data_IF_223407810001
#
_entry.id   IF_223407810001
#
_cell.length_a   1.000
_cell.length_b   1.000
_cell.length_c   1.000
_cell.angle_alpha   90.00
_cell.angle_beta   90.00
_cell.angle_gamma   90.00
#
_symmetry.space_group_name_H-M   'P 1'
#
loop_
_entity.id
_entity.type
_entity.pdbx_description
1 polymer ?
#
# COMPACT_ATOMS: atom_id res chain seq x y z
N UNK A 1 -35.38 9.39 7.75
CA UNK A 1 -34.20 9.50 6.85
C UNK A 1 -34.87 9.38 5.56
N UNK A 2 -33.69 10.46 4.53
CA UNK A 2 -34.27 10.62 3.69
C UNK A 2 -34.20 9.51 2.70
N UNK A 3 -34.97 8.56 1.70
CA UNK A 3 -34.73 7.79 1.08
C UNK A 3 -33.58 7.78 -0.09
N UNK A 4 -32.80 7.36 -0.21
CA UNK A 4 -31.91 7.12 -1.67
C UNK A 4 -32.68 6.64 -3.13
N UNK A 5 -33.51 7.27 -3.20
CA UNK A 5 -34.07 6.52 -4.73
C UNK A 5 -33.13 6.20 -5.73
N UNK A 6 -33.24 5.73 -6.49
CA UNK A 6 -32.62 5.62 -7.72
C UNK A 6 -31.59 3.68 -7.95
N UNK A 7 -31.39 3.52 -8.94
CA UNK A 7 -31.29 2.83 -9.04
C UNK A 7 -30.12 2.31 -8.92
N UNK A 8 -28.40 3.16 -9.41
CA UNK A 8 -27.21 2.71 -8.91
C UNK A 8 -26.98 4.11 -8.56
N UNK A 9 -26.07 3.82 -7.06
CA UNK A 9 -24.96 4.49 -6.86
C UNK A 9 -23.73 4.64 -6.94
N UNK A 10 -23.17 5.93 -7.20
CA UNK A 10 -21.53 5.76 -7.53
C UNK A 10 -21.60 6.80 -6.44
N UNK A 11 -20.04 6.18 -5.85
CA UNK A 11 -18.98 6.83 -5.24
C UNK A 11 -17.74 7.28 -5.56
N UNK A 12 -17.44 8.47 -6.16
CA UNK A 12 -16.56 8.51 -6.75
C UNK A 12 -15.55 9.84 -5.76
N UNK A 13 -13.88 9.53 -6.29
CA UNK A 13 -13.03 10.57 -5.28
C UNK A 13 -11.64 10.29 -5.94
N UNK A 14 -10.93 11.50 -5.99
CA UNK A 14 -9.58 11.90 -6.57
C UNK A 14 -9.06 12.02 -4.91
N UNK A 15 -7.67 11.66 -4.88
CA UNK A 15 -6.51 11.48 -3.27
C UNK A 15 -7.40 11.17 -2.37
N UNK A 16 -7.37 12.44 -1.40
CA UNK A 16 -7.99 12.18 -0.35
C UNK A 16 -9.42 11.85 -0.40
N UNK A 17 -10.12 12.59 -1.38
CA UNK A 17 -11.70 12.42 -1.68
C UNK A 17 -11.48 10.79 -2.23
N UNK A 18 -10.76 9.87 -2.81
CA UNK A 18 -10.93 8.81 -3.29
C UNK A 18 -10.88 7.89 -1.35
N UNK A 19 -10.31 8.43 -0.69
CA UNK A 19 -10.25 7.66 0.94
C UNK A 19 -11.79 7.91 1.17
N UNK A 20 -12.36 9.07 0.72
CA UNK A 20 -13.53 9.48 1.31
C UNK A 20 -14.51 8.34 0.76
N UNK A 21 -14.46 8.93 -0.23
CA UNK A 21 -15.24 7.57 -0.98
C UNK A 21 -15.55 6.23 -0.71
N UNK A 22 -14.00 5.72 -0.23
CA UNK A 22 -14.14 4.62 -0.03
C UNK A 22 -14.87 4.50 1.54
N UNK A 23 -14.86 5.24 2.35
CA UNK A 23 -15.66 5.16 3.67
C UNK A 23 -16.70 5.25 3.04
N UNK A 24 -17.41 6.41 2.21
CA UNK A 24 -18.56 6.78 2.26
C UNK A 24 -19.07 5.30 1.41
N UNK A 25 -18.90 4.98 0.83
CA UNK A 25 -19.73 3.70 0.33
C UNK A 25 -19.45 2.83 0.74
N UNK A 26 -18.40 2.43 1.88
CA UNK A 26 -18.54 0.80 3.05
C UNK A 26 -19.95 1.72 4.07
N UNK A 27 -19.91 2.59 4.42
CA UNK A 27 -21.35 3.42 5.65
C UNK A 27 -22.51 3.62 4.66
N UNK A 28 -22.81 3.49 3.18
CA UNK A 28 -23.92 3.73 2.01
C UNK A 28 -24.39 2.05 2.80
N UNK A 29 -23.69 1.12 2.08
CA UNK A 29 -24.34 0.10 1.92
C UNK A 29 -24.61 -0.82 3.75
N UNK A 30 -23.56 0.05 4.67
CA UNK A 30 -24.20 -0.76 5.66
C UNK A 30 -25.46 0.03 6.56
N UNK A 31 -25.57 1.46 5.91
CA UNK A 31 -26.76 1.99 6.54
C UNK A 31 -27.88 2.19 6.12
N UNK A 32 -28.11 1.76 4.22
CA UNK A 32 -29.06 1.64 3.72
C UNK A 32 -29.51 -0.09 2.99
N UNK A 33 -28.14 -0.90 3.18
CA UNK A 33 -28.58 -1.58 2.15
C UNK A 33 -28.31 -1.89 0.53
N UNK A 34 -27.36 -0.80 0.24
CA UNK A 34 -27.00 -0.46 -0.80
C UNK A 34 -26.19 -0.66 -1.46
N UNK A 35 -25.63 -1.57 -2.64
CA UNK A 35 -24.19 -1.56 -2.93
C UNK A 35 -23.70 -0.36 -3.72
N UNK A 36 -23.09 0.52 -4.19
CA UNK A 36 -22.43 1.35 -4.95
C UNK A 36 -21.56 1.15 -5.68
N UNK A 37 -21.29 1.72 -6.45
CA UNK A 37 -20.23 1.22 -7.21
C UNK A 37 -19.36 2.31 -6.45
N UNK A 38 -17.44 1.99 -6.53
CA UNK A 38 -17.12 2.83 -5.70
C UNK A 38 -15.91 3.26 -6.67
N UNK A 39 -15.39 4.33 -7.36
CA UNK A 39 -14.17 4.80 -8.09
C UNK A 39 -13.18 5.71 -7.42
N UNK A 40 -12.09 5.36 -7.03
CA UNK A 40 -11.35 5.98 -6.70
C UNK A 40 -9.40 6.18 -7.54
N UNK A 41 -9.44 7.27 -7.80
CA UNK A 41 -8.23 8.23 -8.64
C UNK A 41 -6.83 8.79 -8.05
N UNK A 42 -5.95 7.79 -8.06
CA UNK A 42 -4.64 8.31 -7.31
C UNK A 42 -5.34 8.35 -5.34
N UNK A 43 -5.69 7.49 -4.60
CA UNK A 43 -6.35 7.51 -3.68
C UNK A 43 -5.37 6.68 -2.84
N UNK A 44 -4.96 7.19 -1.44
CA UNK A 44 -4.15 6.58 -0.76
C UNK A 44 -4.98 5.52 0.11
N UNK A 45 -4.26 4.41 0.86
CA UNK A 45 -4.42 3.59 1.44
C UNK A 45 -5.95 3.82 2.73
N UNK A 46 -6.90 3.38 2.85
CA UNK A 46 -7.96 3.96 4.27
C UNK A 46 -7.50 3.11 5.19
N UNK A 47 -7.61 1.92 4.79
CA UNK A 47 -7.06 0.94 6.48
C UNK A 47 -6.82 0.20 6.59
N UNK A 48 -6.44 -0.74 7.17
CA UNK A 48 -6.22 -2.24 7.40
C UNK A 48 -6.45 -3.63 6.72
N UNK A 49 -5.80 -4.70 7.22
CA UNK A 49 -6.87 -5.58 6.40
C UNK A 49 -8.13 -6.17 6.50
N UNK A 50 -8.71 -5.71 8.06
CA UNK A 50 -10.08 -5.96 7.95
C UNK A 50 -11.08 -5.13 7.56
N UNK A 51 -10.25 -3.93 7.24
CA UNK A 51 -11.36 -2.65 6.61
C UNK A 51 -10.86 -3.35 5.18
N UNK A 52 -10.23 -3.14 4.62
CA UNK A 52 -9.76 -3.92 3.05
C UNK A 52 -10.72 -4.51 2.63
N UNK A 53 -11.07 -6.42 3.68
CA UNK A 53 -11.67 -6.96 3.61
C UNK A 53 -12.84 -7.07 3.21
N UNK A 54 -13.17 -6.44 4.44
CA UNK A 54 -14.58 -5.97 4.74
C UNK A 54 -14.91 -5.39 3.65
N UNK A 55 -14.72 -4.34 3.01
CA UNK A 55 -14.80 -3.55 1.70
C UNK A 55 -15.25 -4.02 0.78
N UNK A 56 -13.94 -5.34 0.18
CA UNK A 56 -13.93 -6.07 -0.82
C UNK A 56 -15.24 -6.60 -0.83
N UNK A 57 -15.60 -7.54 0.30
CA UNK A 57 -16.93 -8.01 0.55
C UNK A 57 -17.70 -7.92 0.19
N UNK A 58 -18.19 -6.50 0.93
CA UNK A 58 -19.42 -5.57 0.99
C UNK A 58 -19.82 -4.98 -0.26
N UNK A 59 -18.74 -4.37 -1.05
CA UNK A 59 -19.06 -3.54 -1.88
C UNK A 59 -19.14 -5.04 -3.08
N UNK A 60 -18.40 -6.29 -3.10
CA UNK A 60 -18.12 -7.16 -4.08
C UNK A 60 -17.02 -6.74 -5.04
N UNK A 61 -15.97 -7.19 -5.12
CA UNK A 61 -14.73 -6.63 -6.14
C UNK A 61 -14.89 -5.91 -6.84
N UNK A 62 -15.84 -6.60 -8.18
CA UNK A 62 -16.68 -6.12 -9.49
C UNK A 62 -16.56 -4.50 -9.52
N UNK A 63 -17.43 -4.30 -8.27
CA UNK A 63 -18.08 -2.90 -7.72
C UNK A 63 -17.00 -2.34 -7.58
N UNK A 64 -15.64 -2.05 -7.51
CA UNK A 64 -14.38 -1.54 -7.05
C UNK A 64 -13.29 -0.80 -8.14
N UNK A 65 -13.40 0.29 -8.66
CA UNK A 65 -12.70 0.57 -9.43
C UNK A 65 -11.17 1.56 -9.08
N UNK A 66 -10.72 0.59 -8.58
CA UNK A 66 -9.74 1.49 -8.26
C UNK A 66 -8.19 1.97 -9.29
N UNK A 67 -8.41 3.51 -10.08
CA UNK A 67 -7.30 3.68 -10.80
C UNK A 67 -6.41 4.10 -10.25
N UNK A 68 -5.43 4.17 -10.39
CA UNK A 68 -3.75 4.50 -10.29
C UNK A 68 -2.47 4.57 -11.14
N UNK A 69 -1.79 5.65 -10.67
CA UNK A 69 -0.70 5.90 -11.59
C UNK A 69 0.85 5.13 -11.30
N UNK A 70 1.48 4.71 -11.94
CA UNK A 70 2.18 3.87 -11.50
C UNK A 70 3.58 5.20 -10.95
N UNK A 71 3.88 6.37 -11.60
CA UNK A 71 4.46 7.35 -10.65
C UNK A 71 3.94 8.46 -9.57
N UNK A 72 2.60 7.98 -9.71
CA UNK A 72 1.96 8.89 -8.46
C UNK A 72 2.44 8.38 -6.53
N UNK A 73 2.57 9.27 -6.06
CA UNK A 73 3.30 8.85 -4.57
C UNK A 73 2.15 8.51 -4.24
N UNK A 74 1.00 9.15 -4.12
CA UNK A 74 0.36 9.15 -2.59
C UNK A 74 -0.87 7.56 -2.72
N UNK A 75 -0.88 7.18 -4.23
CA UNK A 75 -1.56 5.56 -3.86
C UNK A 75 -0.87 4.40 -3.19
N UNK A 76 0.56 5.04 -2.82
CA UNK A 76 1.36 4.16 -1.76
C UNK A 76 1.47 4.33 -0.01
N UNK A 77 0.57 5.44 0.17
CA UNK A 77 0.78 5.92 1.14
C UNK A 77 -0.41 5.55 2.34
N UNK A 78 -1.02 5.29 3.46
CA UNK A 78 0.27 5.22 4.25
C UNK A 78 1.22 3.86 3.38
N UNK A 79 2.59 2.99 4.30
CA UNK A 79 2.83 2.15 3.85
C UNK A 79 2.58 0.82 4.59
N UNK A 80 2.68 -0.46 4.39
CA UNK A 80 2.13 -1.68 5.23
C UNK A 80 2.10 -1.33 6.45
N UNK A 81 1.10 -1.59 7.60
CA UNK A 81 -0.02 -2.80 6.97
C UNK A 81 -1.48 -1.87 6.52
N UNK A 82 -1.29 -0.80 5.98
CA UNK A 82 -2.39 -0.51 5.17
C UNK A 82 -2.41 -0.92 3.73
N UNK A 83 -3.88 -1.24 3.44
CA UNK A 83 -4.00 -1.98 2.29
C UNK A 83 -5.24 -1.39 1.29
N UNK A 84 -5.39 -1.27 0.25
CA UNK A 84 -6.56 -0.76 -0.65
C UNK A 84 -7.28 -2.06 -0.86
N UNK A 85 -8.68 -1.76 -0.76
CA UNK A 85 -9.50 -2.65 -1.49
C UNK A 85 -9.41 -1.90 -3.15
N UNK A 86 -10.37 -3.58 -4.12
CA UNK A 86 -9.99 -4.90 -3.97
C UNK A 86 -8.60 -5.33 -3.10
N UNK A 87 -8.80 -5.96 -1.84
CA UNK A 87 -8.06 -6.72 -1.66
C UNK A 87 -7.66 -7.87 -2.99
N UNK A 88 -8.54 -8.90 -3.31
CA UNK A 88 -8.33 -9.28 -4.52
C UNK A 88 -9.61 -9.15 -5.56
N UNK A 89 -9.07 -8.90 -6.80
CA UNK A 89 -9.90 -8.30 -7.99
C UNK A 89 -8.81 -7.49 -8.33
N UNK A 90 -9.85 -6.46 -9.80
CA UNK A 90 -9.22 -5.66 -11.23
C UNK A 90 -8.28 -4.59 -10.60
N UNK A 91 -7.17 -4.03 -10.70
CA UNK A 91 -7.06 -2.62 -10.83
C UNK A 91 -7.04 -2.47 -11.93
N UNK A 92 -6.49 -1.14 -12.08
CA UNK A 92 -6.32 0.03 -13.02
C UNK A 92 -5.13 0.77 -13.15
N UNK A 93 -3.94 0.44 -13.67
CA UNK A 93 -2.67 1.32 -13.55
C UNK A 93 -2.32 2.47 -14.45
N UNK A 94 -2.45 3.29 -14.55
CA UNK A 94 -1.80 3.89 -15.29
C UNK A 94 -0.71 4.16 -16.07
N UNK A 95 -0.04 4.10 -16.90
CA UNK A 95 1.40 4.46 -17.10
C UNK A 95 1.73 5.79 -16.34
N UNK A 96 3.30 5.52 -16.09
CA UNK A 96 4.06 7.07 -15.61
C UNK A 96 3.98 7.89 -16.48
N UNK A 97 4.10 9.27 -16.73
CA UNK A 97 4.12 10.42 -16.97
C UNK A 97 5.25 10.82 -17.06
N UNK A 98 6.44 10.44 -16.37
CA UNK A 98 8.06 10.42 -16.05
C UNK A 98 8.36 9.36 -15.41
N UNK A 99 9.99 9.74 -14.90
CA UNK A 99 10.74 9.03 -14.25
C UNK A 99 11.13 9.40 -12.97
N UNK A 100 10.27 10.48 -12.65
CA UNK A 100 10.96 11.03 -11.14
C UNK A 100 9.27 11.64 -11.12
N UNK A 101 8.48 11.14 -9.52
CA UNK A 101 7.22 11.72 -8.97
C UNK A 101 7.42 13.18 -9.24
N UNK A 102 6.24 13.36 -9.83
CA UNK A 102 5.81 15.18 -9.59
C UNK A 102 4.46 14.87 -9.54
N UNK A 103 4.19 16.01 -9.01
CA UNK A 103 2.22 16.64 -8.67
C UNK A 103 1.28 16.37 -10.02
N UNK A 104 2.29 16.62 -11.23
CA UNK A 104 1.42 16.16 -11.95
C UNK A 104 1.18 14.91 -12.12
N UNK A 105 2.24 13.82 -11.77
CA UNK A 105 1.33 12.66 -11.76
C UNK A 105 -0.14 12.14 -11.12
N UNK A 106 -0.56 13.11 -9.89
CA UNK A 106 -1.27 13.14 -9.03
C UNK A 106 -2.49 13.80 -9.69
N UNK A 107 -1.81 14.65 -10.87
CA UNK A 107 -3.28 16.14 -11.28
C UNK A 107 -4.65 14.95 -11.99
N UNK A 108 -5.69 15.27 -11.52
CA UNK A 108 -6.90 14.73 -11.75
C UNK A 108 -6.68 14.67 -13.16
N UNK A 109 -6.38 16.05 -13.73
CA UNK A 109 -6.81 16.76 -15.04
C UNK A 109 -6.04 15.48 -15.84
N UNK A 110 -4.58 15.03 -15.12
CA UNK A 110 -3.95 13.40 -15.73
C UNK A 110 -4.02 12.48 -15.98
N UNK A 111 -4.86 12.19 -14.83
CA UNK A 111 -5.96 11.29 -14.76
C UNK A 111 -6.82 11.24 -15.86
N UNK A 112 -7.86 12.23 -15.68
CA UNK A 112 -8.84 12.14 -16.61
C UNK A 112 -8.17 12.06 -18.37
N UNK A 113 -7.14 12.63 -18.63
CA UNK A 113 -7.11 12.87 -20.21
C UNK A 113 -6.37 11.31 -20.31
N UNK A 114 -5.29 10.47 -19.13
CA UNK A 114 -5.20 9.19 -19.54
C UNK A 114 -5.62 8.43 -19.88
N UNK A 115 -7.25 8.46 -18.96
CA UNK A 115 -8.05 7.66 -19.40
C UNK A 115 -9.14 7.90 -20.75
N UNK A 116 -8.92 8.82 -20.94
CA UNK A 116 -10.38 9.40 -21.96
C UNK A 116 -11.12 8.80 -22.40
N UNK A 117 -11.20 8.19 -23.42
CA UNK A 117 -12.71 7.41 -23.64
C UNK A 117 -12.01 5.78 -23.78
N UNK A 118 -10.79 5.48 -22.85
CA UNK A 118 -11.06 3.86 -22.78
C UNK A 118 -11.89 3.18 -21.65
N UNK A 119 -12.55 2.12 -22.32
CA UNK A 119 -12.68 1.35 -21.82
C UNK A 119 -12.31 0.27 -20.31
N UNK A 120 -12.97 -0.16 -19.34
CA UNK A 120 -12.02 -0.88 -18.84
C UNK A 120 -11.49 -1.91 -18.70
N UNK A 121 -12.08 -2.27 -19.53
CA UNK A 121 -11.46 -4.03 -20.09
C UNK A 121 -9.61 -3.36 -20.38
N UNK A 122 -9.89 -2.15 -21.30
CA UNK A 122 -8.17 -1.72 -21.95
C UNK A 122 -7.05 -1.07 -20.34
N UNK A 123 -8.54 -0.54 -19.41
CA UNK A 123 -7.20 0.22 -18.81
C UNK A 123 -6.79 -1.05 -17.18
N UNK A 124 -7.57 -2.19 -17.41
CA UNK A 124 -7.38 -3.25 -16.38
C UNK A 124 -5.55 -3.74 -16.97
N UNK A 125 -5.19 -4.01 -15.41
CA UNK A 125 -3.86 -4.85 -15.18
C UNK A 125 -3.80 -5.72 -15.48
N UNK A 126 -2.87 -6.61 -16.21
CA UNK A 126 -2.36 -7.76 -15.98
C UNK A 126 -2.58 -8.67 -15.25
N UNK A 127 -3.52 -9.45 -15.28
CA UNK A 127 -2.93 -10.63 -13.83
C UNK A 127 -2.26 -11.44 -13.59
N UNK A 128 -1.21 -11.19 -12.58
CA UNK A 128 0.04 -11.97 -11.78
C UNK A 128 1.13 -10.92 -11.83
N UNK A 129 1.05 -9.58 -11.94
CA UNK A 129 2.21 -8.79 -12.18
C UNK A 129 2.27 -9.10 -10.28
N UNK A 130 3.38 -9.92 -9.82
CA UNK A 130 4.26 -10.18 -8.43
C UNK A 130 3.99 -11.47 -7.83
N UNK A 131 3.93 -12.63 -8.32
CA UNK A 131 3.93 -13.86 -7.75
C UNK A 131 4.75 -14.11 -6.95
N UNK A 132 4.89 -14.78 -6.09
CA UNK A 132 5.56 -14.88 -4.56
C UNK A 132 7.22 -15.46 -5.01
N UNK A 133 7.26 -15.93 -6.50
CA UNK A 133 8.70 -16.12 -6.98
C UNK A 133 9.10 -14.87 -7.48
N UNK A 134 9.32 -13.80 -8.25
CA UNK A 134 9.15 -12.47 -8.12
C UNK A 134 10.10 -11.78 -7.21
N UNK A 135 8.81 -12.22 -6.32
CA UNK A 135 9.09 -11.44 -4.28
C UNK A 135 10.23 -12.17 -4.07
N UNK A 136 10.20 -13.08 -3.94
CA UNK A 136 11.47 -13.87 -3.42
C UNK A 136 12.78 -13.50 -4.37
N UNK A 137 12.29 -13.67 -5.83
CA UNK A 137 13.83 -12.98 -6.42
C UNK A 137 14.26 -11.52 -6.32
N UNK A 138 13.52 -10.51 -6.39
CA UNK A 138 13.96 -9.31 -5.75
C UNK A 138 14.31 -9.37 -3.98
N UNK A 139 14.18 -10.21 -3.40
CA UNK A 139 14.51 -10.22 -2.14
C UNK A 139 16.27 -10.29 -2.04
N UNK A 140 16.18 -11.64 -2.86
CA UNK A 140 17.51 -12.53 -2.86
C UNK A 140 18.26 -11.52 -3.92
N UNK A 141 17.82 -10.54 -4.95
CA UNK A 141 18.61 -10.14 -5.54
C UNK A 141 19.53 -8.51 -5.12
N UNK A 142 20.91 -9.18 -5.09
CA UNK A 142 21.69 -8.15 -4.83
C UNK A 142 22.27 -6.31 -5.10
N UNK A 143 21.15 -6.28 -6.54
CA UNK A 143 21.19 -4.90 -6.51
C UNK A 143 20.87 -4.17 -5.72
N UNK A 144 21.43 -3.15 -6.13
CA UNK A 144 21.45 -1.64 -5.13
C UNK A 144 19.79 -1.06 -5.32
N UNK A 145 19.33 -1.08 -4.19
CA UNK A 145 17.46 -0.25 -4.38
C UNK A 145 17.92 1.03 -4.15
N UNK A 146 17.52 1.85 -5.26
CA UNK A 146 17.59 3.45 -5.30
C UNK A 146 16.06 3.54 -4.45
N UNK A 147 15.81 4.78 -3.83
CA UNK A 147 14.46 4.92 -3.35
C UNK A 147 13.92 5.78 -3.86
N UNK A 148 13.07 4.54 -4.94
CA UNK A 148 11.87 4.99 -6.29
C UNK A 148 10.50 4.14 -5.30
N UNK A 149 9.53 4.72 -6.46
CA UNK A 149 8.31 4.55 -6.23
C UNK A 149 8.42 3.04 -6.33
N UNK A 150 8.52 2.15 -7.18
CA UNK A 150 8.80 1.15 -7.73
C UNK A 150 9.40 0.32 -6.59
N UNK A 151 10.10 0.48 -6.05
CA UNK A 151 10.84 -0.46 -5.14
C UNK A 151 10.20 0.11 -3.66
N UNK A 152 9.16 0.92 -3.59
CA UNK A 152 8.53 1.15 -2.29
C UNK A 152 7.30 -0.05 -2.82
N UNK A 153 6.63 0.07 -4.26
CA UNK A 153 5.73 -0.63 -4.11
C UNK A 153 6.50 -2.41 -4.40
N UNK A 154 7.63 -3.08 -4.57
CA UNK A 154 8.12 -4.19 -4.66
C UNK A 154 8.41 -4.18 -2.81
N UNK A 155 8.51 -3.67 -2.09
CA UNK A 155 9.18 -3.27 -0.53
C UNK A 155 7.46 -4.04 0.27
N UNK A 156 6.76 -3.45 -0.17
CA UNK A 156 5.84 -3.31 0.04
C UNK A 156 4.71 -4.64 -0.21
N UNK A 157 5.01 -5.27 -1.25
CA UNK A 157 5.09 -6.80 -1.63
C UNK A 157 5.50 -7.63 -0.62
N UNK A 158 7.25 -7.39 -0.50
CA UNK A 158 8.10 -7.93 0.13
C UNK A 158 7.47 -8.34 1.61
N UNK A 159 7.09 -7.05 1.94
CA UNK A 159 6.89 -6.77 3.42
C UNK A 159 5.50 -7.58 4.37
N UNK A 160 4.39 -8.01 3.22
CA UNK A 160 3.27 -8.58 3.12
C UNK A 160 3.62 -10.16 2.89
N UNK A 161 4.49 -10.20 2.19
CA UNK A 161 5.30 -11.54 1.58
C UNK A 161 5.81 -12.41 3.33
N UNK A 162 6.80 -12.06 3.63
CA UNK A 162 7.66 -11.91 4.56
C UNK A 162 6.92 -12.10 6.33
N UNK A 163 5.63 -11.25 6.23
CA UNK A 163 4.76 -11.22 7.60
C UNK A 163 4.20 -12.01 7.55
N UNK A 164 3.57 -13.05 6.37
CA UNK A 164 2.42 -13.75 6.23
C UNK A 164 3.39 -15.21 6.23
N UNK A 165 4.54 -15.55 6.53
CA UNK A 165 5.48 -16.22 6.58
C UNK A 165 5.62 -16.32 8.10
N UNK A 166 5.42 -15.24 8.45
CA UNK A 166 6.35 -14.85 10.41
C UNK A 166 4.87 -15.22 10.83
N UNK A 167 4.02 -15.19 10.41
CA UNK A 167 2.74 -15.19 10.79
C UNK A 167 1.91 -16.39 11.06
N UNK A 168 1.88 -17.19 9.75
CA UNK A 168 1.94 -18.90 9.52
C UNK A 168 3.00 -19.62 10.60
N UNK A 169 4.49 -19.43 10.57
CA UNK A 169 5.10 -19.67 11.74
C UNK A 169 4.48 -19.31 13.05
N UNK A 170 4.20 -18.50 13.46
CA UNK A 170 3.91 -18.10 14.74
C UNK A 170 2.70 -17.57 15.24
N UNK A 171 1.32 -18.34 14.65
CA UNK A 171 0.05 -18.50 14.67
C UNK A 171 -0.51 -19.92 15.57
N UNK A 172 1.08 -20.44 16.38
CA UNK A 172 1.07 -21.08 17.80
C UNK A 172 1.08 -20.31 18.59
N UNK A 173 1.75 -19.01 18.66
CA UNK A 173 2.36 -18.24 19.51
C UNK A 173 1.84 -16.76 19.81
N UNK A 174 0.83 -16.57 19.23
CA UNK A 174 0.11 -15.26 18.71
C UNK A 174 -1.13 -15.12 19.97
N UNK A 175 -1.65 -16.54 20.25
CA UNK A 175 -3.00 -16.59 21.13
C UNK A 175 -2.49 -16.29 22.68
N UNK A 176 -1.10 -16.01 22.59
CA UNK A 176 -0.77 -15.61 23.96
C UNK A 176 -0.50 -13.55 24.35
N UNK A 177 -0.35 -12.98 23.14
CA UNK A 177 -0.17 -11.95 23.78
C UNK A 177 -1.40 -10.85 23.79
N UNK A 178 -1.81 -10.65 24.96
CA UNK A 178 -2.72 -9.96 25.94
C UNK A 178 -2.48 -8.31 25.50
N UNK A 179 -3.72 -7.73 24.93
CA UNK A 179 -3.73 -6.48 24.46
C UNK A 179 -2.82 -5.33 25.06
N UNK A 180 -1.73 -4.95 24.86
CA UNK A 180 -0.55 -3.80 24.72
C UNK A 180 -0.99 -3.11 23.68
N UNK A 181 -1.47 -1.62 24.09
CA UNK A 181 -2.02 -0.67 23.39
C UNK A 181 -0.17 -0.42 22.69
N UNK A 182 0.19 -1.11 21.50
CA UNK A 182 1.07 -1.37 20.56
C UNK A 182 0.97 -0.72 19.05
N UNK A 183 1.12 0.51 19.10
CA UNK A 183 1.84 1.13 17.26
C UNK A 183 1.61 0.09 16.43
N UNK A 184 0.94 0.69 15.15
CA UNK A 184 1.02 -0.11 14.28
C UNK A 184 2.78 -0.83 13.59
N UNK A 185 3.48 0.26 13.97
CA UNK A 185 5.09 -0.16 14.01
C UNK A 185 5.83 -1.11 14.79
N UNK A 186 4.88 -1.12 15.81
CA UNK A 186 5.56 -2.17 16.98
C UNK A 186 5.14 -3.01 16.44
N UNK A 187 3.45 -3.24 16.09
CA UNK A 187 2.97 -4.55 15.69
C UNK A 187 3.51 -5.31 14.68
N UNK A 188 4.10 -4.68 13.71
CA UNK A 188 5.24 -5.09 12.49
C UNK A 188 6.78 -5.23 13.01
N UNK A 189 6.70 -4.78 14.19
CA UNK A 189 8.79 -5.13 14.51
C UNK A 189 8.43 -6.07 15.49
N UNK A 190 7.27 -6.83 16.20
CA UNK A 190 7.07 -7.67 16.79
C UNK A 190 6.99 -9.00 16.20
N UNK A 191 6.57 -8.86 15.13
CA UNK A 191 5.99 -10.19 14.45
C UNK A 191 7.46 -10.25 13.30
N UNK A 192 8.29 -9.65 13.02
CA UNK A 192 9.38 -9.39 12.37
C UNK A 192 10.29 -10.59 13.47
N UNK A 193 10.47 -9.70 14.89
CA UNK A 193 11.50 -10.00 15.78
C UNK A 193 11.02 -11.27 15.93
N UNK A 194 9.73 -11.80 15.99
CA UNK A 194 9.16 -13.23 16.69
C UNK A 194 9.85 -14.07 15.24
N UNK A 195 9.96 -13.46 13.82
CA UNK A 195 10.07 -14.13 12.87
C UNK A 195 11.55 -14.77 12.26
N UNK A 196 12.22 -13.99 12.95
CA UNK A 196 14.07 -13.91 13.26
C UNK A 196 14.59 -15.14 14.34
N UNK A 197 13.58 -15.16 15.09
CA UNK A 197 13.72 -16.63 16.51
C UNK A 197 12.72 -17.91 15.35
N UNK A 198 12.66 -17.92 14.28
CA UNK A 198 11.88 -19.21 13.41
C UNK A 198 13.01 -20.06 12.65
N UNK A 199 12.54 -20.75 12.53
CA UNK A 199 12.96 -21.26 11.34
C UNK A 199 13.83 -21.00 10.62
N UNK A 200 15.14 -21.31 10.20
CA UNK A 200 16.44 -20.43 9.23
C UNK A 200 15.62 -20.02 8.14
N UNK A 201 14.76 -20.42 7.52
CA UNK A 201 14.01 -20.00 6.09
C UNK A 201 13.55 -19.03 6.57
N UNK A 202 12.99 -18.55 7.56
CA UNK A 202 11.59 -17.79 7.76
C UNK A 202 12.74 -16.33 8.23
N UNK A 203 13.80 -16.95 9.17
CA UNK A 203 14.64 -16.28 9.38
C UNK A 203 15.54 -15.21 8.18
N UNK A 204 15.90 -15.99 7.14
CA UNK A 204 16.40 -15.77 6.02
C UNK A 204 15.66 -14.64 5.39
N UNK A 205 14.30 -14.83 5.03
CA UNK A 205 13.42 -14.16 4.50
C UNK A 205 13.34 -12.59 5.26
N UNK A 206 13.31 -12.24 6.50
CA UNK A 206 13.47 -11.22 7.37
C UNK A 206 15.02 -10.70 7.31
N UNK A 207 15.74 -11.07 7.27
CA UNK A 207 17.22 -10.51 7.00
C UNK A 207 17.13 -9.86 5.57
N UNK A 208 16.75 -10.52 4.40
CA UNK A 208 16.83 -10.01 3.03
C UNK A 208 15.98 -8.46 3.17
N UNK A 209 14.83 -8.50 3.75
CA UNK A 209 14.04 -7.72 3.84
C UNK A 209 14.56 -6.53 4.60
N UNK A 210 14.82 -6.90 5.71
CA UNK A 210 16.04 -5.61 6.82
C UNK A 210 16.71 -4.70 5.37
N UNK A 211 17.66 -5.72 4.99
CA UNK A 211 18.39 -5.47 3.99
C UNK A 211 18.02 -4.41 3.03
N UNK A 212 16.70 -5.18 2.26
CA UNK A 212 16.51 -3.84 1.47
C UNK A 212 15.72 -2.74 1.73
N UNK A 213 15.19 -3.01 3.12
CA UNK A 213 14.58 -1.34 4.07
C UNK A 213 15.91 -0.70 3.85
N UNK A 214 17.19 -0.99 4.53
CA UNK A 214 18.21 -0.73 5.23
C UNK A 214 19.39 0.62 3.22
N UNK A 215 18.91 -0.24 2.48
CA UNK A 215 19.24 0.28 1.25
C UNK A 215 18.52 1.49 0.61
N UNK A 216 17.09 1.46 0.48
CA UNK A 216 16.20 1.88 0.49
C UNK A 216 16.28 3.62 1.90
N UNK A 217 17.05 3.39 2.99
CA UNK A 217 16.97 4.18 3.81
C UNK A 217 17.97 5.18 3.67
N UNK A 218 19.02 4.53 2.30
CA UNK A 218 20.67 5.00 2.50
C UNK A 218 21.49 4.34 3.47
N UNK A 219 21.10 3.67 4.43
CA UNK A 219 22.13 2.52 5.29
C UNK A 219 23.00 1.28 4.53
N UNK A 220 24.18 1.08 4.09
CA UNK A 220 25.39 0.28 3.82
C UNK A 220 25.75 -0.58 5.10
N UNK A 221 25.32 -0.52 6.02
CA UNK A 221 25.70 -1.43 7.27
C UNK A 221 25.01 -3.18 6.91
N UNK A 222 26.09 -4.06 7.35
CA UNK A 222 25.91 -5.59 7.03
C UNK A 222 25.07 -5.43 8.26
N UNK A 223 24.02 -6.24 8.03
CA UNK A 223 23.45 -6.99 9.39
C UNK A 223 23.46 -8.21 9.78
N UNK A 224 23.69 -9.28 10.81
CA UNK A 224 23.79 -10.37 11.20
C UNK A 224 22.01 -10.75 11.56
N UNK A 225 21.90 -12.04 11.49
CA UNK A 225 20.23 -12.24 12.62
C UNK A 225 20.56 -12.03 14.05
N UNK A 226 21.42 -11.84 14.92
CA UNK A 226 22.00 -11.67 16.04
C UNK A 226 21.92 -10.19 16.50
N UNK A 227 21.59 -9.42 15.80
CA UNK A 227 21.59 -8.17 15.94
C UNK A 227 20.35 -7.24 15.54
N UNK A 228 19.51 -8.24 15.27
CA UNK A 228 18.92 -7.90 14.87
C UNK A 228 17.66 -7.52 16.27
N UNK A 229 16.96 -6.82 16.56
CA UNK A 229 16.06 -6.75 17.79
C UNK A 229 15.01 -6.14 17.52
N UNK A 230 13.42 -6.01 18.17
CA UNK A 230 12.72 -5.60 17.90
C UNK A 230 12.91 -3.97 17.96
N UNK A 231 13.59 -2.99 18.99
CA UNK A 231 13.73 -1.70 18.84
C UNK A 231 14.68 -1.46 17.73
N UNK A 232 15.41 -2.37 17.12
CA UNK A 232 16.19 -2.14 16.10
C UNK A 232 14.82 -2.30 14.51
N UNK A 233 14.34 -2.67 14.49
CA UNK A 233 13.12 -3.04 13.73
C UNK A 233 12.17 -2.07 13.46
N UNK A 234 12.09 -1.55 14.56
CA UNK A 234 10.96 -0.50 14.92
C UNK A 234 11.66 0.83 14.60
N UNK A 235 13.04 1.12 14.53
CA UNK A 235 13.49 1.79 14.67
C UNK A 235 13.63 2.41 12.67
N UNK A 236 14.36 1.10 11.97
CA UNK A 236 14.52 1.31 10.54
C UNK A 236 13.18 1.59 9.40
N UNK A 237 12.21 0.77 10.43
CA UNK A 237 10.83 0.98 10.27
C UNK A 237 10.63 2.90 10.49
N UNK A 238 10.73 3.04 11.34
CA UNK A 238 10.46 4.38 11.27
C UNK A 238 11.21 5.52 10.73
N UNK A 239 12.21 5.42 10.18
CA UNK A 239 12.98 6.05 9.27
C UNK A 239 12.70 5.79 7.45
N UNK A 240 12.27 4.44 7.25
CA UNK A 240 11.18 4.51 6.00
C UNK A 240 10.26 4.76 5.89
N UNK A 241 9.42 4.97 7.12
CA UNK A 241 8.37 5.90 7.19
C UNK A 241 8.62 7.24 6.84
N UNK A 242 9.55 8.23 7.61
CA UNK A 242 9.81 9.28 7.39
C UNK A 242 10.30 9.40 6.06
N UNK A 243 10.92 8.97 5.58
CA UNK A 243 11.76 8.93 3.98
C UNK A 243 10.15 9.04 3.11
N UNK A 244 9.42 8.01 3.20
CA UNK A 244 8.79 8.05 2.46
C UNK A 244 7.65 9.62 2.63
N UNK A 245 7.08 9.88 3.76
CA UNK A 245 6.44 10.95 4.18
C UNK A 245 7.08 11.85 3.47
N UNK A 246 8.19 12.29 3.73
CA UNK A 246 9.18 13.32 2.87
C UNK A 246 8.86 13.41 1.39
N UNK A 247 9.20 12.53 0.80
CA UNK A 247 9.11 12.30 -0.44
C UNK A 247 7.26 12.56 -0.78
N UNK A 248 5.96 12.67 -0.37
CA UNK A 248 5.07 12.38 -0.28
C UNK A 248 4.49 14.40 -0.28
N UNK A 249 5.42 14.50 0.88
CA UNK A 249 5.08 16.35 0.95
C UNK A 249 6.24 17.03 0.64
N UNK A 250 7.17 16.65 -0.37
CA UNK A 250 7.85 17.28 -1.45
C UNK A 250 7.32 17.47 -2.95
N UNK A 251 6.74 16.43 -3.25
CA UNK A 251 5.81 16.14 -4.34
C UNK A 251 4.40 17.37 -4.24
N UNK A 252 3.61 17.33 -2.96
CA UNK A 252 2.92 17.98 -2.79
C UNK A 252 3.05 19.36 -1.92
N UNK A 253 3.99 19.39 -1.67
CA UNK A 253 4.60 20.89 -2.04
C UNK A 253 4.83 21.70 -3.15
N UNK A 254 5.50 21.38 -3.88
CA UNK A 254 5.87 21.58 -5.25
C UNK A 254 4.43 22.70 -6.19
N UNK A 255 3.29 21.84 -5.49
CA UNK A 255 2.20 22.56 -5.76
C UNK A 255 2.16 23.72 -5.70
N UNK A 256 2.29 23.92 -4.15
CA UNK A 256 1.90 25.52 -3.45
C UNK A 256 2.98 26.97 -4.16
N UNK A 257 3.69 26.36 -4.89
CA UNK A 257 5.04 27.38 -5.13
C UNK A 257 4.31 27.63 -6.57
N UNK A 258 4.03 26.70 -7.63
CA UNK A 258 3.99 26.69 -9.07
C UNK A 258 2.44 26.98 -9.00
N UNK A 259 1.74 27.16 -7.81
CA UNK A 259 -0.07 27.73 -8.31
C UNK A 259 -0.16 28.77 -7.57
N UNK A 260 1.22 29.73 -7.50
CA UNK A 260 1.10 31.18 -7.25
C UNK A 260 1.61 31.99 -8.42
N UNK A 261 2.13 31.26 -9.40
CA UNK A 261 2.43 31.81 -10.67
C UNK A 261 1.61 31.73 -11.85
N UNK A 262 -0.11 31.84 -11.69
CA UNK A 262 -1.08 32.23 -12.74
C UNK A 262 -1.59 33.10 -11.99
#
# INVERSE_FOLDING_TARGET
>A
MPSISGTQIHCIGHSLGGAIASLCAEWIELAYHRKPCLYTFGAPRVGLHGFASTLSKTLSSPNIYRVYRRSDVVPYVPIWPFLHAPLQGQTYRLPAIGTIPTLRDHSIGEYATSIGSKSWPVLAEPKGSGSDHEIEHWLLSNHLVSFSIDSLEWLGRALIYVLERCMAGAARLLSAAGSTQLTLLDSIAVVLDKGIKLADTVSRWVLFLVRKILMLIGRSEVVESADISRTYLRHILMELQQKVNALVQRVLNQSLVNGRAV
#
